data_IF_182361567437
#
_entry.id   IF_182361567437
#
_cell.length_a   1.000
_cell.length_b   1.000
_cell.length_c   1.000
_cell.angle_alpha   90.00
_cell.angle_beta   90.00
_cell.angle_gamma   90.00
#
_symmetry.space_group_name_H-M   'P 1'
#
loop_
_entity.id
_entity.type
_entity.pdbx_description
1 polymer ?
#
# COMPACT_ATOMS: atom_id res chain seq x y z
N UNK A 1 -4.29 46.94 -48.16
CA UNK A 1 -4.10 46.34 -47.41
C UNK A 1 -4.68 46.52 -45.85
N UNK A 2 -6.13 45.83 -45.60
CA UNK A 2 -6.93 46.16 -44.58
C UNK A 2 -5.86 44.97 -43.35
N UNK A 3 -4.88 46.04 -42.78
CA UNK A 3 -5.20 45.45 -41.32
C UNK A 3 -6.32 45.77 -40.34
N UNK A 4 -7.25 44.71 -40.41
CA UNK A 4 -8.58 45.03 -39.44
C UNK A 4 -8.05 44.70 -38.53
N UNK A 5 -8.83 45.85 -37.25
CA UNK A 5 -8.23 45.94 -35.76
C UNK A 5 -8.62 44.89 -35.18
N UNK A 6 -9.72 44.00 -36.11
CA UNK A 6 -10.25 42.74 -35.23
C UNK A 6 -9.35 41.56 -35.74
N UNK A 7 -8.55 41.52 -36.70
CA UNK A 7 -7.57 40.40 -37.16
C UNK A 7 -5.99 40.28 -35.75
N UNK A 8 -6.06 41.21 -35.14
CA UNK A 8 -4.51 41.51 -34.26
C UNK A 8 -5.43 40.82 -32.92
N UNK A 9 -6.64 41.50 -32.65
CA UNK A 9 -7.22 40.96 -31.40
C UNK A 9 -8.07 39.33 -31.38
N UNK A 10 -7.74 39.27 -32.77
CA UNK A 10 -8.09 37.36 -32.65
C UNK A 10 -7.02 36.56 -32.91
N UNK A 11 -6.07 37.24 -33.26
CA UNK A 11 -4.28 36.18 -32.77
C UNK A 11 -4.02 36.08 -31.21
N UNK A 12 -4.35 37.59 -30.76
CA UNK A 12 -4.10 37.33 -29.39
C UNK A 12 -4.73 36.09 -28.69
N UNK A 13 -6.05 36.21 -28.93
CA UNK A 13 -7.02 35.68 -28.06
C UNK A 13 -6.24 34.10 -28.60
N UNK A 14 -6.32 33.96 -29.86
CA UNK A 14 -5.76 32.40 -30.52
C UNK A 14 -4.47 31.96 -29.53
N UNK A 15 -3.65 32.97 -29.44
CA UNK A 15 -2.17 32.36 -28.85
C UNK A 15 -2.53 32.28 -27.22
N UNK A 16 -3.27 32.95 -26.28
CA UNK A 16 -3.72 32.82 -24.92
C UNK A 16 -4.54 31.49 -25.34
N UNK A 17 -5.01 31.21 -26.14
CA UNK A 17 -6.09 30.03 -26.05
C UNK A 17 -5.06 28.68 -26.28
N UNK A 18 -3.98 28.80 -26.78
CA UNK A 18 -2.82 27.46 -27.23
C UNK A 18 -2.09 27.63 -26.08
N UNK A 19 -1.65 28.87 -25.20
CA UNK A 19 -0.51 29.13 -24.05
C UNK A 19 -1.50 27.78 -23.08
N UNK A 20 -2.75 28.25 -22.78
CA UNK A 20 -4.07 27.65 -22.11
C UNK A 20 -4.18 26.09 -22.20
N UNK A 21 -4.31 25.39 -23.60
CA UNK A 21 -4.03 24.33 -23.64
C UNK A 21 -2.46 23.44 -22.95
N UNK A 22 -1.13 24.44 -24.09
CA UNK A 22 -0.13 23.54 -23.67
C UNK A 22 -0.01 23.33 -22.53
N UNK A 23 -0.27 24.76 -21.40
CA UNK A 23 -0.59 24.40 -19.85
C UNK A 23 -1.23 23.55 -19.35
N UNK A 24 -2.96 23.16 -19.63
CA UNK A 24 -3.43 22.01 -19.49
C UNK A 24 -2.89 20.88 -19.81
N UNK A 25 -2.02 20.47 -20.68
CA UNK A 25 -1.54 19.24 -21.16
C UNK A 25 -0.76 19.05 -20.69
N UNK A 26 0.33 20.13 -20.02
CA UNK A 26 1.27 19.88 -19.25
C UNK A 26 0.93 19.40 -17.90
N UNK A 27 -0.15 19.94 -17.35
CA UNK A 27 -0.70 19.65 -16.08
C UNK A 27 -0.85 18.04 -15.93
N UNK A 28 -1.87 17.86 -16.77
CA UNK A 28 -2.39 16.37 -16.69
C UNK A 28 -1.57 15.46 -17.05
N UNK A 29 -0.37 15.65 -17.73
CA UNK A 29 1.17 14.88 -17.91
C UNK A 29 1.32 14.92 -16.29
N UNK A 30 1.97 16.04 -15.74
CA UNK A 30 2.34 16.00 -14.45
C UNK A 30 1.85 15.02 -13.49
N UNK A 31 0.20 15.08 -13.68
CA UNK A 31 -0.91 14.30 -12.63
C UNK A 31 -0.61 12.67 -12.77
N UNK A 32 -0.53 12.51 -14.39
CA UNK A 32 -0.21 10.97 -14.69
C UNK A 32 0.74 10.11 -14.30
N UNK A 33 1.99 10.99 -14.24
CA UNK A 33 3.33 10.79 -13.86
C UNK A 33 3.34 10.62 -12.73
N UNK A 34 2.77 11.74 -11.86
CA UNK A 34 3.05 11.48 -10.33
C UNK A 34 2.29 10.27 -9.89
N UNK A 35 1.11 9.57 -10.38
CA UNK A 35 0.20 8.43 -10.29
C UNK A 35 1.27 7.37 -10.28
N UNK A 36 1.79 7.70 -11.85
CA UNK A 36 2.86 6.27 -11.93
C UNK A 36 3.79 5.74 -10.93
N UNK A 37 4.40 7.47 -10.46
CA UNK A 37 5.20 6.83 -9.97
C UNK A 37 4.96 6.88 -8.49
N UNK A 38 3.78 6.74 -7.62
CA UNK A 38 2.86 6.58 -7.05
C UNK A 38 3.11 4.70 -6.77
N UNK A 39 2.39 4.44 -7.70
CA UNK A 39 2.05 3.17 -7.77
C UNK A 39 2.89 2.06 -7.69
N UNK A 40 4.02 2.47 -8.78
CA UNK A 40 5.46 1.82 -9.01
C UNK A 40 6.31 1.55 -7.78
N UNK A 41 6.58 3.13 -7.35
CA UNK A 41 7.17 2.76 -5.95
C UNK A 41 6.58 1.78 -5.27
N UNK A 42 5.23 1.85 -5.04
CA UNK A 42 4.31 0.59 -3.90
C UNK A 42 5.14 -0.21 -4.35
N UNK A 43 4.65 -0.88 -5.46
CA UNK A 43 4.63 -2.40 -6.24
C UNK A 43 5.96 -2.82 -5.99
N UNK A 44 7.24 -1.87 -6.30
CA UNK A 44 8.75 -2.34 -6.27
C UNK A 44 9.08 -2.89 -4.73
N UNK A 45 8.00 -2.07 -3.36
CA UNK A 45 8.35 -2.54 -2.36
C UNK A 45 7.49 -3.94 -2.14
N UNK A 46 6.45 -4.01 -2.65
CA UNK A 46 5.94 -5.11 -1.95
C UNK A 46 6.19 -6.29 -2.41
N UNK A 47 7.53 -6.19 -3.93
CA UNK A 47 7.59 -7.27 -4.50
C UNK A 47 8.92 -7.74 -3.99
N UNK A 48 9.72 -6.65 -3.36
CA UNK A 48 10.82 -6.30 -2.67
C UNK A 48 10.78 -7.17 -1.47
N UNK A 49 9.70 -7.23 -0.23
CA UNK A 49 9.01 -7.71 0.64
C UNK A 49 8.49 -8.88 0.19
N UNK A 50 7.87 -9.25 -0.55
CA UNK A 50 7.16 -10.52 -1.07
C UNK A 50 8.97 -11.48 -1.48
N UNK A 51 9.40 -10.70 -1.96
CA UNK A 51 10.84 -11.62 -2.82
C UNK A 51 11.76 -12.39 -1.81
N UNK A 52 12.20 -11.49 -1.03
CA UNK A 52 13.18 -11.72 0.12
C UNK A 52 12.90 -13.07 0.55
N UNK A 53 12.63 -13.79 0.04
CA UNK A 53 12.67 -15.63 0.59
C UNK A 53 12.09 -16.74 -0.82
N UNK A 54 13.00 -16.13 -2.04
CA UNK A 54 13.03 -17.07 -3.12
C UNK A 54 13.79 -16.33 -4.00
N UNK A 55 15.01 -16.59 -4.11
CA UNK A 55 15.88 -15.96 -4.95
C UNK A 55 17.32 -16.75 -4.89
N UNK A 56 16.98 -18.80 -4.98
CA UNK A 56 18.32 -19.60 -5.19
C UNK A 56 17.98 -20.12 -6.54
N UNK A 57 18.63 -19.88 -7.03
CA UNK A 57 19.30 -20.49 -8.76
C UNK A 57 18.40 -19.82 -9.99
N UNK A 58 18.76 -18.12 -10.59
CA UNK A 58 19.00 -18.32 -12.25
C UNK A 58 19.90 -17.33 -12.63
N UNK A 59 21.16 -18.01 -12.98
CA UNK A 59 22.11 -17.08 -13.76
C UNK A 59 21.38 -16.53 -15.01
N UNK A 60 21.40 -15.26 -15.02
CA UNK A 60 21.71 -14.92 -16.26
C UNK A 60 22.58 -13.53 -16.14
N UNK A 61 23.77 -13.29 -16.68
CA UNK A 61 24.29 -11.87 -16.78
C UNK A 61 24.06 -10.69 -17.82
N UNK A 62 24.13 -9.79 -17.12
CA UNK A 62 24.31 -8.46 -17.93
C UNK A 62 24.64 -6.79 -17.02
N UNK A 63 25.56 -6.29 -17.65
CA UNK A 63 26.30 -5.04 -16.86
C UNK A 63 25.68 -4.15 -16.77
N UNK A 64 26.38 -3.47 -15.22
CA UNK A 64 27.10 -2.04 -15.30
C UNK A 64 25.38 -0.69 -15.14
N UNK A 65 25.50 -0.63 -13.98
CA UNK A 65 26.23 0.93 -13.50
C UNK A 65 26.03 1.45 -12.36
N UNK A 66 26.43 1.26 -11.39
CA UNK A 66 27.19 2.16 -9.75
C UNK A 66 25.79 2.51 -9.32
N UNK A 67 26.09 1.88 -7.82
CA UNK A 67 26.59 2.45 -6.69
C UNK A 67 26.59 3.49 -6.15
N UNK A 68 25.66 3.36 -5.03
CA UNK A 68 25.17 4.18 -3.66
C UNK A 68 24.86 3.62 -2.64
N UNK A 69 24.38 2.44 -3.17
CA UNK A 69 23.47 2.17 -1.81
C UNK A 69 24.40 0.86 -0.92
N UNK A 70 25.50 0.47 -1.76
CA UNK A 70 26.29 -0.99 -0.87
C UNK A 70 27.24 -0.54 0.26
N UNK A 71 27.48 1.37 0.28
CA UNK A 71 28.03 1.48 1.64
C UNK A 71 27.24 1.78 2.55
N UNK A 72 26.00 1.14 2.89
CA UNK A 72 24.89 2.10 4.25
C UNK A 72 24.67 0.01 4.61
N UNK A 73 24.60 -0.56 3.86
CA UNK A 73 24.46 -2.19 4.32
C UNK A 73 25.87 -2.38 4.52
N UNK A 74 27.01 -2.03 4.82
CA UNK A 74 28.24 -2.40 5.09
C UNK A 74 28.32 -1.77 6.66
N UNK A 75 27.93 -1.23 6.93
CA UNK A 75 28.29 -0.18 8.45
C UNK A 75 26.94 -0.80 9.09
N UNK A 76 25.58 -1.16 8.82
CA UNK A 76 24.70 -1.79 9.77
C UNK A 76 25.26 -3.37 9.73
N UNK A 77 26.05 -3.76 8.87
CA UNK A 77 26.78 -5.62 9.17
C UNK A 77 27.83 -5.36 10.54
N UNK A 78 28.61 -4.00 10.44
CA UNK A 78 30.05 -3.85 11.19
C UNK A 78 29.88 -3.67 13.08
N UNK A 79 28.39 -3.16 13.21
CA UNK A 79 28.24 -3.10 14.36
C UNK A 79 27.83 -4.22 15.39
N UNK A 80 27.25 -5.66 14.35
CA UNK A 80 26.94 -6.16 15.49
C UNK A 80 27.84 -7.89 15.98
N UNK A 81 29.41 -7.17 15.50
CA UNK A 81 30.18 -8.14 15.66
C UNK A 81 31.38 -7.28 17.30
N UNK A 82 31.35 -7.94 18.05
CA UNK A 82 32.28 -7.77 19.26
C UNK A 82 31.60 -8.02 21.09
N UNK A 83 30.90 -9.44 21.53
CA UNK A 83 31.55 -9.34 22.51
C UNK A 83 31.09 -10.99 22.73
N UNK A 84 32.18 -11.83 22.83
CA UNK A 84 32.12 -13.37 23.38
C UNK A 84 31.95 -13.49 25.06
N UNK A 85 31.69 -13.70 25.97
CA UNK A 85 31.92 -14.09 27.55
C UNK A 85 31.02 -15.26 27.20
N UNK A 86 31.75 -16.87 27.71
CA UNK A 86 30.97 -17.88 28.60
C UNK A 86 29.42 -17.79 29.36
N UNK A 87 28.91 -18.25 29.04
CA UNK A 87 28.10 -18.55 30.21
C UNK A 87 26.68 -19.70 29.30
N UNK A 88 26.75 -20.77 29.57
CA UNK A 88 25.42 -21.44 29.19
C UNK A 88 24.10 -21.07 30.04
N UNK A 89 23.18 -20.30 29.11
CA UNK A 89 21.79 -20.43 29.40
C UNK A 89 21.08 -20.82 28.14
N UNK A 90 20.02 -21.55 27.84
CA UNK A 90 19.42 -21.65 26.68
C UNK A 90 18.80 -20.39 26.31
N UNK A 91 19.54 -19.59 25.57
CA UNK A 91 18.89 -18.39 24.59
C UNK A 91 17.70 -18.53 23.69
N UNK A 92 16.56 -18.81 24.05
CA UNK A 92 15.57 -18.26 23.26
C UNK A 92 15.86 -17.56 21.97
N UNK A 93 17.08 -17.63 20.65
CA UNK A 93 16.63 -16.66 19.93
C UNK A 93 15.03 -15.35 19.50
N UNK A 94 14.95 -14.49 20.38
CA UNK A 94 13.63 -13.88 19.55
C UNK A 94 14.14 -13.33 18.58
N UNK A 95 13.77 -13.59 17.33
CA UNK A 95 14.52 -13.24 15.91
C UNK A 95 12.75 -11.97 15.99
N UNK A 96 13.93 -10.86 16.44
CA UNK A 96 13.24 -9.30 16.01
C UNK A 96 12.83 -9.30 14.59
N UNK A 97 11.25 -9.56 14.43
CA UNK A 97 10.96 -9.59 12.80
C UNK A 97 11.27 -8.10 12.43
N UNK A 98 11.65 -8.19 11.08
CA UNK A 98 12.24 -6.99 10.44
C UNK A 98 10.58 -6.32 10.40
N UNK A 99 9.98 -5.46 10.98
CA UNK A 99 9.09 -4.10 10.47
C UNK A 99 9.68 -3.91 9.26
N UNK A 100 8.94 -3.75 8.17
CA UNK A 100 9.47 -3.21 6.88
C UNK A 100 9.22 -1.47 7.08
N UNK A 101 9.60 -0.97 6.63
CA UNK A 101 9.45 0.79 6.21
C UNK A 101 9.46 1.15 5.24
N UNK A 102 8.34 1.53 5.01
CA UNK A 102 7.80 2.49 3.72
C UNK A 102 7.73 4.03 4.08
N UNK A 103 8.47 4.48 3.23
CA UNK A 103 8.71 5.96 3.48
C UNK A 103 8.31 6.73 4.91
N UNK A 104 8.97 6.09 5.46
CA UNK A 104 9.63 6.65 7.23
C UNK A 104 8.36 6.02 8.31
N UNK A 105 7.18 5.10 7.73
CA UNK A 105 6.17 4.62 8.88
C UNK A 105 6.10 3.06 8.94
N UNK A 106 5.79 2.70 9.59
CA UNK A 106 6.46 0.69 9.81
C UNK A 106 5.58 0.51 9.31
N UNK A 107 5.45 -0.74 8.50
CA UNK A 107 4.52 -1.22 8.00
C UNK A 107 4.32 -3.06 8.65
N UNK A 108 2.98 -3.16 8.47
CA UNK A 108 2.41 -4.79 9.01
C UNK A 108 2.49 -5.78 8.43
N UNK A 109 2.73 -5.42 6.81
CA UNK A 109 3.00 -6.12 5.96
C UNK A 109 2.55 -5.70 4.56
N UNK A 110 2.42 -6.43 3.69
CA UNK A 110 1.74 -5.77 2.08
C UNK A 110 0.36 -6.24 1.67
N UNK A 111 -0.41 -5.65 0.68
CA UNK A 111 -1.20 -6.07 0.57
C UNK A 111 -1.37 -6.59 -1.15
N UNK A 112 -2.30 -7.64 -2.13
CA UNK A 112 -2.43 -7.61 -3.63
C UNK A 112 -3.52 -7.89 -3.66
N UNK A 113 -4.44 -6.92 -4.78
CA UNK A 113 -5.89 -7.25 -4.82
C UNK A 113 -5.28 -7.17 -6.61
N UNK A 114 -5.37 -8.90 -7.06
CA UNK A 114 -5.34 -8.38 -8.59
C UNK A 114 -6.44 -7.80 -9.83
N UNK A 115 -7.81 -8.17 -9.10
CA UNK A 115 -8.65 -7.78 -9.41
C UNK A 115 -8.77 -6.58 -9.83
N UNK A 116 -7.78 -5.33 -9.29
CA UNK A 116 -7.98 -4.07 -9.36
C UNK A 116 -6.88 -3.62 -9.69
N UNK A 117 -5.23 -3.91 -9.82
CA UNK A 117 -3.73 -4.15 -9.83
C UNK A 117 -3.82 -3.62 -8.53
N UNK A 118 -4.22 -4.02 -7.98
CA UNK A 118 -3.55 -2.84 -6.19
C UNK A 118 -2.45 -3.80 -5.54
N UNK A 119 -1.89 -3.25 -5.49
CA UNK A 119 -0.48 -3.96 -4.48
C UNK A 119 0.32 -2.74 -3.75
N UNK A 120 0.24 -2.90 -2.50
CA UNK A 120 0.37 -1.73 -1.74
C UNK A 120 1.26 -2.33 -0.05
N UNK A 121 1.90 -1.52 0.49
CA UNK A 121 2.01 -1.76 2.01
C UNK A 121 1.12 -1.32 2.84
N UNK A 122 0.66 -2.22 3.75
CA UNK A 122 0.23 -1.69 4.63
C UNK A 122 0.63 -1.13 5.90
N UNK A 123 0.67 0.42 6.36
CA UNK A 123 1.00 1.29 7.26
C UNK A 123 0.26 0.66 9.02
N UNK A 124 0.80 0.38 10.22
CA UNK A 124 0.88 -0.27 11.19
C UNK A 124 -0.40 0.69 11.78
N UNK A 125 -0.07 2.08 11.45
CA UNK A 125 -1.22 3.33 12.08
C UNK A 125 -1.73 3.84 10.90
N UNK A 126 -2.70 4.53 11.41
CA UNK A 126 -3.74 6.17 10.69
C UNK A 126 -2.89 6.92 11.28
N UNK A 127 -2.68 8.28 10.57
CA UNK A 127 -2.23 9.06 10.76
C UNK A 127 -2.77 10.11 9.39
N UNK A 128 -2.73 11.39 9.36
CA UNK A 128 -2.75 11.89 8.12
C UNK A 128 -2.29 11.81 6.89
N UNK A 129 -0.63 11.69 7.47
CA UNK A 129 0.33 11.40 6.11
C UNK A 129 0.85 10.02 6.08
N UNK A 130 0.45 9.26 7.30
CA UNK A 130 0.42 8.10 7.04
C UNK A 130 -0.58 7.25 5.42
N UNK A 131 -1.31 8.12 5.83
CA UNK A 131 -2.47 7.03 4.70
C UNK A 131 -2.24 8.10 3.12
N UNK A 132 -1.76 9.10 3.31
CA UNK A 132 -1.05 9.61 1.81
C UNK A 132 -0.10 9.20 1.26
N UNK A 133 0.21 8.50 1.96
CA UNK A 133 1.21 7.28 1.13
C UNK A 133 0.83 6.41 1.13
N UNK A 134 0.32 5.27 1.79
CA UNK A 134 -0.41 3.94 1.36
C UNK A 134 -1.14 4.13 2.30
N UNK A 135 -1.94 2.63 2.34
CA UNK A 135 -3.00 2.09 3.42
C UNK A 135 -2.85 1.55 4.42
N UNK A 136 -3.49 1.94 5.56
CA UNK A 136 -2.99 1.64 7.16
C UNK A 136 -4.15 1.20 7.69
N UNK A 137 -3.70 -0.10 8.74
CA UNK A 137 -4.42 -0.37 9.93
C UNK A 137 -4.87 0.52 10.63
N UNK A 138 -6.59 0.80 11.02
CA UNK A 138 -7.54 1.25 11.82
C UNK A 138 -7.74 0.30 12.86
N UNK A 139 -8.46 -0.15 12.85
CA UNK A 139 -8.46 -1.53 13.66
C UNK A 139 -8.05 -2.54 13.13
N UNK A 140 -7.42 -3.23 14.78
CA UNK A 140 -7.55 -3.35 16.16
C UNK A 140 -5.97 -2.18 16.29
N UNK A 141 -6.33 -1.20 17.31
CA UNK A 141 -4.92 0.00 16.91
C UNK A 141 -3.96 -0.67 17.75
N UNK A 142 -3.06 -0.30 17.05
CA UNK A 142 -1.79 -0.66 17.67
C UNK A 142 -0.79 -1.53 16.96
N UNK A 143 -1.18 -2.02 15.67
CA UNK A 143 -0.24 -2.87 14.31
C UNK A 143 0.71 -3.97 14.62
N UNK A 144 -0.66 -4.90 15.95
CA UNK A 144 -0.05 -6.37 15.59
C UNK A 144 -0.38 -7.17 14.35
N UNK A 145 -0.51 -8.35 14.15
CA UNK A 145 -0.65 -8.76 12.97
C UNK A 145 -1.83 -8.90 12.35
N UNK A 146 -1.50 -8.41 11.32
CA UNK A 146 -3.11 -8.56 10.55
C UNK A 146 -4.24 -9.49 9.79
N UNK A 147 -2.67 -11.12 10.17
CA UNK A 147 -3.39 -12.34 9.31
C UNK A 147 -3.98 -12.88 11.02
N UNK A 148 -4.02 -12.14 11.78
CA UNK A 148 -4.20 -12.98 12.83
C UNK A 148 -5.99 -13.40 13.25
N UNK A 149 -6.88 -14.16 13.88
CA UNK A 149 -7.94 -13.87 14.40
C UNK A 149 -8.70 -13.07 14.64
N UNK A 150 -9.13 -12.95 14.00
CA UNK A 150 -10.03 -11.61 14.11
C UNK A 150 -10.73 -10.58 13.13
N UNK A 151 -11.09 -9.93 12.96
CA UNK A 151 -11.26 -8.67 12.04
C UNK A 151 -10.02 -7.45 11.85
N UNK A 152 -9.21 -7.67 10.93
CA UNK A 152 -8.42 -6.35 10.60
C UNK A 152 -9.03 -4.93 9.69
N UNK A 153 -9.26 -4.19 10.33
CA UNK A 153 -10.02 -2.64 9.70
C UNK A 153 -8.86 -2.31 8.95
N UNK A 154 -8.47 -2.26 7.37
CA UNK A 154 -7.59 -1.37 6.60
C UNK A 154 -8.17 -0.35 5.98
N UNK A 155 -7.93 0.94 6.13
CA UNK A 155 -8.45 2.34 5.44
C UNK A 155 -7.47 2.72 4.00
N UNK A 156 -7.78 3.87 3.29
CA UNK A 156 -6.73 4.05 2.32
C UNK A 156 -8.26 5.06 1.69
N UNK A 157 -7.11 5.97 0.91
CA UNK A 157 -7.77 7.33 0.51
C UNK A 157 -8.64 6.28 -1.30
N UNK A 158 -9.41 7.36 -1.09
CA UNK A 158 -10.08 7.25 -2.94
C UNK A 158 -10.41 8.53 -3.45
N UNK A 159 -9.04 8.44 -4.00
CA UNK A 159 -8.53 9.92 -5.12
C UNK A 159 -8.97 9.75 -6.28
N UNK A 160 -9.98 9.15 -6.65
CA UNK A 160 -10.73 8.82 -7.88
C UNK A 160 -10.00 8.41 -9.09
N UNK A 161 -8.47 8.46 -9.16
CA UNK A 161 -7.72 8.41 -10.05
C UNK A 161 -6.92 6.94 -9.91
N UNK A 162 -7.09 5.80 -9.40
CA UNK A 162 -6.66 4.84 -9.09
C UNK A 162 -5.41 4.60 -8.43
N UNK A 163 -5.15 5.82 -7.64
CA UNK A 163 -4.17 5.18 -6.39
C UNK A 163 -5.25 4.84 -5.14
N UNK A 164 -4.17 3.85 -4.34
CA UNK A 164 -4.66 3.50 -3.13
C UNK A 164 -6.54 2.80 -3.47
N UNK A 165 -7.28 3.03 -2.59
CA UNK A 165 -8.33 2.77 -2.56
C UNK A 165 -9.57 3.22 -3.90
N UNK A 166 -9.10 3.78 -4.64
CA UNK A 166 -9.71 4.41 -5.61
C UNK A 166 -10.48 3.30 -6.23
N UNK A 167 -9.77 2.08 -6.78
CA UNK A 167 -10.70 1.19 -7.89
C UNK A 167 -11.89 0.36 -6.85
N UNK A 168 -11.67 0.45 -5.69
CA UNK A 168 -12.57 -0.86 -4.25
C UNK A 168 -13.82 -0.74 -5.01
N UNK A 169 -14.21 0.06 -5.42
CA UNK A 169 -16.02 0.24 -6.35
C UNK A 169 -16.11 -1.07 -7.30
N UNK A 170 -14.81 -1.29 -8.07
CA UNK A 170 -15.22 -2.41 -9.18
C UNK A 170 -14.83 -4.06 -8.10
N UNK A 171 -14.12 -3.85 -7.05
CA UNK A 171 -14.47 -5.41 -6.07
C UNK A 171 -15.57 -6.34 -6.42
N UNK A 172 -16.08 -7.20 -6.37
CA UNK A 172 -16.92 -7.90 -6.30
C UNK A 172 -16.69 -9.39 -5.29
N UNK A 173 -17.73 -9.87 -4.63
CA UNK A 173 -17.68 -10.62 -3.72
C UNK A 173 -17.53 -11.99 -4.66
N UNK A 174 -16.39 -12.88 -3.83
CA UNK A 174 -15.14 -13.91 -5.06
C UNK A 174 -14.26 -13.28 -4.95
N UNK A 175 -13.81 -11.74 -5.43
CA UNK A 175 -12.56 -11.22 -5.87
C UNK A 175 -11.18 -12.10 -4.72
N UNK A 176 -10.33 -12.06 -4.60
CA UNK A 176 -9.13 -12.72 -3.80
C UNK A 176 -8.44 -11.58 -3.48
N UNK A 177 -8.03 -11.26 -2.05
CA UNK A 177 -7.23 -10.46 -1.75
C UNK A 177 -6.26 -11.54 -1.05
N UNK A 178 -4.56 -11.23 -0.93
CA UNK A 178 -3.23 -11.66 -1.00
C UNK A 178 -2.88 -11.23 0.40
N UNK A 179 -2.82 -11.13 1.23
CA UNK A 179 -2.09 -10.70 2.06
C UNK A 179 -0.94 -11.09 3.05
N UNK A 180 0.26 -10.54 2.54
CA UNK A 180 1.98 -11.05 3.47
C UNK A 180 1.87 -10.42 5.00
N UNK A 181 2.03 -10.98 5.96
CA UNK A 181 2.23 -10.44 7.24
C UNK A 181 3.44 -9.96 7.39
N UNK A 182 4.31 -9.59 8.09
CA UNK A 182 5.03 -9.05 8.70
C UNK A 182 5.93 -10.03 9.52
N UNK A 183 5.33 -11.21 9.93
CA UNK A 183 6.39 -12.33 10.39
C UNK A 183 6.78 -12.00 11.88
N UNK A 184 6.02 -10.81 12.61
CA UNK A 184 7.07 -10.49 13.88
C UNK A 184 6.97 -10.97 15.27
N UNK A 185 5.70 -11.59 15.58
CA UNK A 185 5.66 -12.00 17.02
C UNK A 185 4.75 -12.87 17.39
N UNK A 186 4.27 -13.68 16.64
CA UNK A 186 3.47 -15.19 17.07
C UNK A 186 3.98 -16.45 16.66
N UNK A 187 4.36 -17.16 17.34
CA UNK A 187 4.93 -18.51 16.66
C UNK A 187 3.73 -19.33 16.37
N UNK A 188 2.72 -19.15 16.51
CA UNK A 188 1.51 -19.65 17.12
C UNK A 188 0.56 -19.99 15.48
N UNK A 189 1.47 -18.85 14.37
CA UNK A 189 0.34 -18.06 13.04
C UNK A 189 1.60 -19.00 12.35
N UNK A 190 1.54 -20.21 11.74
CA UNK A 190 1.91 -20.60 10.25
C UNK A 190 1.72 -19.91 9.13
N UNK A 191 1.00 -18.82 8.46
CA UNK A 191 0.51 -18.37 7.53
C UNK A 191 1.07 -16.77 7.77
N UNK A 192 2.70 -16.61 6.93
CA UNK A 192 2.56 -15.50 6.73
C UNK A 192 2.10 -14.73 5.13
N UNK A 193 1.58 -15.65 4.46
CA UNK A 193 0.67 -14.92 3.26
C UNK A 193 -0.69 -15.61 3.63
N UNK A 194 -1.61 -15.09 3.97
CA UNK A 194 -2.96 -15.12 3.72
C UNK A 194 -3.83 -14.97 2.50
N UNK A 195 -4.58 -15.81 1.83
CA UNK A 195 -5.70 -15.62 1.05
C UNK A 195 -7.29 -15.18 1.53
N UNK A 196 -7.16 -14.00 0.87
CA UNK A 196 -8.90 -13.55 1.35
C UNK A 196 -10.33 -13.40 0.68
N UNK A 197 -11.35 -14.41 0.27
CA UNK A 197 -12.03 -14.18 0.03
C UNK A 197 -13.35 -12.78 0.30
N UNK A 198 -13.78 -12.06 -0.95
CA UNK A 198 -14.46 -10.71 -0.64
C UNK A 198 -15.64 -11.68 0.14
N UNK A 199 -16.72 -11.49 1.16
CA UNK A 199 -18.08 -12.03 0.77
C UNK A 199 -19.15 -11.31 0.84
N UNK A 200 -19.01 -10.08 1.41
CA UNK A 200 -19.68 -8.46 1.61
C UNK A 200 -19.35 -7.38 0.92
N UNK A 201 -20.01 -6.88 0.31
CA UNK A 201 -19.78 -5.33 0.42
C UNK A 201 -20.73 -4.13 0.06
N UNK A 202 -20.89 -3.26 0.94
CA UNK A 202 -21.98 -2.31 1.04
C UNK A 202 -21.08 -1.28 1.09
N UNK A 203 -22.28 0.27 1.21
CA UNK A 203 -21.90 1.73 1.77
C UNK A 203 -22.61 2.07 2.74
N UNK A 204 -22.21 2.52 3.68
CA UNK A 204 -22.64 2.96 5.38
C UNK A 204 -22.28 4.70 5.18
N UNK A 205 -22.59 5.16 6.04
CA UNK A 205 -22.30 6.55 6.86
C UNK A 205 -20.96 6.85 7.72
N UNK A 206 -19.53 7.53 7.58
CA UNK A 206 -18.87 7.64 8.07
C UNK A 206 -18.48 7.87 9.61
N UNK A 207 -19.67 7.65 10.18
CA UNK A 207 -19.96 7.47 11.99
C UNK A 207 -19.88 5.87 12.27
N UNK A 208 -20.39 5.41 11.01
CA UNK A 208 -21.00 3.47 11.75
C UNK A 208 -19.54 3.08 11.58
N UNK A 209 -19.57 2.31 12.85
CA UNK A 209 -18.39 1.52 13.47
C UNK A 209 -18.66 -0.04 13.73
N UNK A 210 -20.12 -0.15 13.15
CA UNK A 210 -20.75 -1.85 13.41
C UNK A 210 -19.88 -2.49 12.60
N UNK A 211 -18.94 -2.70 12.01
CA UNK A 211 -18.03 -3.53 11.15
C UNK A 211 -16.82 -3.51 11.42
N UNK A 212 -16.22 -2.89 12.56
CA UNK A 212 -15.25 -3.01 13.26
C UNK A 212 -14.70 -4.62 13.87
N UNK A 213 -15.97 -4.76 14.66
CA UNK A 213 -15.90 -5.91 15.70
C UNK A 213 -17.30 -6.80 15.42
N UNK A 214 -16.44 -8.22 14.70
CA UNK A 214 -17.67 -8.98 14.44
C UNK A 214 -17.10 -10.93 14.77
N UNK A 215 -18.27 -11.70 15.10
CA UNK A 215 -17.35 -12.35 15.49
C UNK A 215 -16.82 -13.57 14.28
N UNK A 216 -15.74 -13.69 14.15
CA UNK A 216 -14.96 -14.28 13.00
C UNK A 216 -14.84 -16.16 13.49
N UNK A 217 -15.58 -16.54 14.16
CA UNK A 217 -15.40 -17.91 14.55
C UNK A 217 -13.73 -18.19 14.35
N UNK A 218 -12.85 -17.76 15.04
CA UNK A 218 -11.02 -17.91 15.07
C UNK A 218 -10.76 -17.98 13.98
N UNK A 219 -11.36 -17.51 12.74
CA UNK A 219 -10.61 -16.91 11.85
C UNK A 219 -10.38 -15.44 11.31
N UNK A 220 -8.79 -15.34 10.43
CA UNK A 220 -8.69 -13.97 10.01
C UNK A 220 -9.63 -13.54 8.91
N UNK A 221 -10.27 -12.13 9.41
CA UNK A 221 -11.02 -11.36 8.56
C UNK A 221 -10.38 -9.59 8.09
N UNK A 222 -10.87 -9.27 6.83
CA UNK A 222 -10.25 -8.48 6.62
C UNK A 222 -11.50 -7.24 6.28
N UNK A 223 -11.63 -5.80 6.62
CA UNK A 223 -12.38 -5.20 6.66
C UNK A 223 -11.39 -4.10 5.66
N UNK A 224 -11.82 -3.79 4.40
CA UNK A 224 -11.30 -2.42 3.50
C UNK A 224 -12.57 -1.43 3.46
N UNK A 225 -11.88 -0.32 3.80
CA UNK A 225 -13.01 1.03 4.01
C UNK A 225 -12.21 2.13 3.58
N UNK A 226 -12.98 2.75 2.40
CA UNK A 226 -12.69 4.23 1.67
C UNK A 226 -13.58 5.09 1.54
N UNK A 227 -13.65 6.00 1.28
CA UNK A 227 -14.82 6.95 0.61
C UNK A 227 -15.57 6.62 -0.54
N UNK A 228 -16.44 6.59 -0.12
CA UNK A 228 -17.21 6.74 -1.94
C UNK A 228 -17.04 7.83 -2.91
N UNK A 229 -17.17 7.55 -4.38
CA UNK A 229 -16.62 8.40 -5.16
C UNK A 229 -18.41 9.49 -5.33
N UNK A 230 -19.36 9.58 -5.06
CA UNK A 230 -20.48 10.35 -4.88
C UNK A 230 -20.34 11.64 -3.28
N UNK A 231 -19.70 10.83 -2.26
CA UNK A 231 -19.30 11.31 -1.52
C UNK A 231 -18.36 11.30 -0.03
N UNK A 232 -17.67 12.12 0.72
CA UNK A 232 -16.83 11.77 1.69
C UNK A 232 -17.34 11.46 2.46
N UNK A 233 -18.88 12.08 3.07
CA UNK A 233 -19.44 11.36 4.31
C UNK A 233 -20.30 10.05 3.79
N UNK A 234 -19.66 9.22 3.19
CA UNK A 234 -19.91 7.68 3.04
C UNK A 234 -18.82 7.15 3.01
N UNK A 235 -19.24 5.61 3.13
CA UNK A 235 -18.05 4.71 3.31
C UNK A 235 -18.14 3.47 2.12
N UNK A 236 -17.12 2.75 1.59
CA UNK A 236 -17.33 2.00 0.91
C UNK A 236 -17.01 0.41 1.58
N UNK A 237 -17.62 -0.20 2.40
CA UNK A 237 -16.70 -1.17 3.18
C UNK A 237 -16.91 -2.78 1.91
N UNK A 238 -15.62 -3.40 2.16
CA UNK A 238 -15.42 -4.40 1.97
C UNK A 238 -15.44 -5.49 2.68
N UNK A 239 -16.21 -6.70 2.89
CA UNK A 239 -15.81 -7.52 3.78
C UNK A 239 -15.14 -8.65 3.68
N UNK A 240 -14.08 -9.43 3.68
CA UNK A 240 -13.27 -10.52 3.47
C UNK A 240 -12.90 -11.30 4.30
N UNK A 241 -13.03 -12.98 4.18
CA UNK A 241 -12.31 -13.72 5.25
C UNK A 241 -11.55 -14.63 4.43
N UNK A 242 -10.85 -14.86 5.35
CA UNK A 242 -9.44 -16.13 5.40
C UNK A 242 -10.41 -17.38 4.48
N UNK A 243 -9.35 -17.81 3.16
CA UNK A 243 -9.56 -19.18 2.44
C UNK A 243 -9.24 -20.23 4.16
N UNK A 244 -10.17 -21.63 3.52
CA UNK A 244 -9.83 -22.52 3.93
C UNK A 244 -8.19 -22.68 3.79
#
# INVERSE_FOLDING_TARGET
MFESKYGKTLTVILVIVVVAIIGLLGFLGYQVYDKNKKVKEASEFVDNYNGGESSSNNNETKEDTNSAGDKLNEIASSLNSTTETNGGTTTTTTQTAKKGNYKGFATVGTMKIPAINFSYPIIDSVSKSSIENSVAVLYPSGGESINEPGNTVVIGHNYRNGVFFSNNKKLKVGDKIYVTDNDGKKLTYKGKNLTYTIYNKFETNDQDTSFYQRETNGKAELTLSTCTDASNDRRLIILAKQDD
#
